data_IF_772954328937
#
_entry.id   IF_772954328937
#
_cell.length_a   1.000
_cell.length_b   1.000
_cell.length_c   1.000
_cell.angle_alpha   90.00
_cell.angle_beta   90.00
_cell.angle_gamma   90.00
#
_symmetry.space_group_name_H-M   'P 1'
#
loop_
_entity.id
_entity.type
_entity.pdbx_description
1 polymer ?
#
# COMPACT_ATOMS: atom_id res chain seq x y z
N UNK A 1 -18.43 5.97 5.10
CA UNK A 1 -17.73 7.49 5.71
C UNK A 1 -16.78 8.43 4.73
N UNK A 2 -17.26 9.45 5.10
CA UNK A 2 -16.82 11.01 3.87
C UNK A 2 -14.96 10.55 3.56
N UNK A 3 -14.19 9.86 4.78
CA UNK A 3 -12.90 9.34 4.35
C UNK A 3 -12.33 8.22 3.68
N UNK A 4 -13.60 7.27 3.56
CA UNK A 4 -13.01 5.95 3.22
C UNK A 4 -13.38 6.28 1.86
N UNK A 5 -14.11 7.31 0.91
CA UNK A 5 -14.78 7.87 0.03
C UNK A 5 -13.87 8.25 -0.75
N UNK A 6 -12.72 9.38 -0.10
CA UNK A 6 -11.46 10.04 -0.38
C UNK A 6 -10.38 9.33 -0.22
N UNK A 7 -10.15 7.98 0.54
CA UNK A 7 -9.17 7.18 0.06
C UNK A 7 -9.29 6.46 -0.99
N UNK A 8 -10.31 5.80 -0.97
CA UNK A 8 -10.55 4.98 -2.67
C UNK A 8 -10.65 5.64 -3.58
N UNK A 9 -11.17 7.13 -3.49
CA UNK A 9 -10.62 8.06 -4.68
C UNK A 9 -9.71 8.48 -5.61
N UNK A 10 -8.68 8.97 -4.32
CA UNK A 10 -6.88 9.08 -4.04
C UNK A 10 -5.82 7.77 -4.44
N UNK A 11 -6.68 6.75 -3.94
CA UNK A 11 -6.11 5.51 -4.87
C UNK A 11 -6.42 4.71 -5.69
N UNK A 12 -7.32 5.36 -6.42
CA UNK A 12 -7.93 5.50 -8.35
C UNK A 12 -7.42 6.37 -8.78
N UNK A 13 -6.95 7.44 -8.28
CA UNK A 13 -5.79 8.66 -9.20
C UNK A 13 -4.68 8.38 -8.82
N UNK A 14 -4.49 7.70 -7.84
CA UNK A 14 -2.85 7.21 -8.26
C UNK A 14 -2.75 5.57 -8.95
N UNK A 15 -3.56 5.50 -8.98
CA UNK A 15 -3.04 3.62 -10.03
C UNK A 15 -3.33 4.53 -11.35
N UNK A 16 -4.14 5.58 -11.93
CA UNK A 16 -4.17 6.47 -12.97
C UNK A 16 -2.90 6.86 -13.16
N UNK A 17 -1.83 7.87 -12.38
CA UNK A 17 -0.76 7.55 -12.81
C UNK A 17 0.23 6.88 -13.22
N UNK A 18 0.15 5.25 -12.84
CA UNK A 18 0.76 4.41 -13.84
C UNK A 18 0.76 4.63 -15.34
N UNK A 19 -0.39 5.37 -15.71
CA UNK A 19 -0.71 5.61 -17.56
C UNK A 19 0.11 6.75 -17.87
N UNK A 20 1.09 6.54 -18.41
CA UNK A 20 2.15 7.71 -19.00
C UNK A 20 1.02 8.98 -19.91
N UNK A 21 0.10 8.69 -20.69
CA UNK A 21 -0.96 9.36 -21.00
C UNK A 21 -1.72 9.91 -20.23
N UNK A 22 -2.30 9.75 -19.24
CA UNK A 22 -2.47 10.25 -17.66
C UNK A 22 -1.94 11.88 -17.41
N UNK A 23 -0.28 10.88 -17.21
CA UNK A 23 0.45 12.05 -16.44
C UNK A 23 0.67 13.09 -17.81
N UNK A 24 0.51 12.68 -18.98
CA UNK A 24 0.85 13.66 -20.13
C UNK A 24 -0.14 15.06 -19.89
N UNK A 25 -1.61 14.45 -20.15
CA UNK A 25 -2.93 15.10 -19.92
C UNK A 25 -2.91 16.06 -18.44
N UNK A 26 -2.02 15.97 -17.98
CA UNK A 26 -2.21 15.94 -16.94
C UNK A 26 -1.43 17.34 -16.58
N UNK A 27 -0.53 17.57 -17.20
CA UNK A 27 0.87 18.07 -17.60
C UNK A 27 0.69 19.11 -18.71
N UNK A 28 -0.45 19.03 -19.23
CA UNK A 28 -1.11 20.04 -20.22
C UNK A 28 -0.85 21.16 -19.80
N UNK A 29 -0.31 22.32 -20.89
CA UNK A 29 -0.29 23.62 -20.20
C UNK A 29 -1.44 24.15 -21.09
N UNK A 30 -1.92 23.81 -21.95
CA UNK A 30 -3.03 24.64 -22.33
C UNK A 30 -4.31 24.27 -21.45
N UNK A 31 -4.56 22.76 -20.53
CA UNK A 31 -5.77 22.81 -19.41
C UNK A 31 -5.53 23.89 -18.33
N UNK A 32 -6.75 24.08 -18.22
CA UNK A 32 -6.88 25.19 -16.94
C UNK A 32 -6.93 24.09 -15.77
N UNK A 33 -6.73 24.69 -14.83
CA UNK A 33 -6.76 24.12 -13.14
C UNK A 33 -7.98 23.52 -12.94
N UNK A 34 -8.88 24.14 -13.51
CA UNK A 34 -10.59 23.82 -12.80
C UNK A 34 -10.86 22.72 -14.21
N UNK A 35 -10.50 22.76 -15.24
CA UNK A 35 -10.53 21.46 -16.07
C UNK A 35 -9.55 20.53 -15.78
N UNK A 36 -8.41 20.24 -15.46
CA UNK A 36 -7.82 19.38 -14.88
C UNK A 36 -8.18 18.77 -13.11
N UNK A 37 -8.94 19.60 -12.40
CA UNK A 37 -9.73 19.05 -11.06
C UNK A 37 -11.02 18.65 -11.77
N UNK A 38 -11.81 19.00 -12.48
CA UNK A 38 -13.44 18.24 -13.08
C UNK A 38 -12.93 16.46 -13.80
N UNK A 39 -11.46 16.82 -14.81
CA UNK A 39 -10.98 15.66 -15.39
C UNK A 39 -10.89 14.59 -14.00
N UNK A 40 -9.85 14.80 -13.03
CA UNK A 40 -9.83 13.90 -12.09
C UNK A 40 -10.82 13.73 -11.15
N UNK A 41 -11.79 14.70 -11.03
CA UNK A 41 -13.13 14.13 -10.15
C UNK A 41 -14.17 13.40 -11.28
N UNK A 42 -13.55 13.26 -12.61
CA UNK A 42 -14.90 12.41 -13.31
C UNK A 42 -14.09 10.75 -13.37
N UNK A 43 -12.87 10.89 -12.98
CA UNK A 43 -12.44 9.39 -13.19
C UNK A 43 -12.98 8.46 -11.43
N UNK A 44 -13.42 9.89 -10.55
CA UNK A 44 -13.62 9.10 -9.02
C UNK A 44 -15.16 8.88 -8.57
N UNK A 45 -15.66 8.36 -7.96
CA UNK A 45 -16.98 8.53 -7.59
C UNK A 45 -16.94 9.01 -5.79
N UNK A 46 -16.28 10.30 -5.86
CA UNK A 46 -16.32 10.87 -4.84
C UNK A 46 -17.06 12.09 -4.59
N UNK A 47 -18.21 12.54 -4.40
CA UNK A 47 -19.39 13.58 -4.10
C UNK A 47 -18.78 14.45 -2.96
N UNK A 48 -17.65 14.66 -2.07
CA UNK A 48 -16.81 15.39 -1.04
C UNK A 48 -16.96 16.73 -1.85
N UNK A 49 -17.61 17.96 -1.47
CA UNK A 49 -16.72 18.99 -1.48
C UNK A 49 -15.64 19.47 -0.97
N UNK A 50 -15.12 18.91 0.05
CA UNK A 50 -13.99 19.11 0.27
C UNK A 50 -12.42 18.71 -0.63
N UNK A 51 -13.06 17.08 -0.67
CA UNK A 51 -12.54 16.49 -1.86
C UNK A 51 -11.72 17.27 -3.50
N UNK A 52 -12.93 18.13 -4.14
CA UNK A 52 -13.04 18.90 -4.80
C UNK A 52 -12.44 20.08 -4.78
N UNK A 53 -12.23 20.50 -3.91
CA UNK A 53 -11.72 22.06 -3.19
C UNK A 53 -10.31 21.71 -3.31
N UNK A 54 -10.08 20.53 -2.53
CA UNK A 54 -8.54 19.85 -2.51
C UNK A 54 -7.89 20.08 -3.84
N UNK A 55 -8.70 19.54 -4.90
CA UNK A 55 -8.14 19.00 -6.15
C UNK A 55 -7.76 20.40 -6.88
N UNK A 56 -8.81 21.18 -7.29
CA UNK A 56 -8.96 22.48 -7.34
C UNK A 56 -7.55 23.46 -6.87
N UNK A 57 -7.33 23.08 -5.30
CA UNK A 57 -6.31 23.80 -4.86
C UNK A 57 -4.70 23.05 -5.11
N UNK A 58 -4.43 21.91 -5.73
CA UNK A 58 -3.48 21.56 -5.96
C UNK A 58 -3.10 21.92 -7.29
N UNK A 59 -4.53 21.64 -8.08
CA UNK A 59 -4.68 22.32 -9.75
C UNK A 59 -4.05 23.78 -9.73
N UNK A 60 -4.51 24.57 -9.04
CA UNK A 60 -4.16 25.85 -9.07
C UNK A 60 -2.56 25.90 -8.47
N UNK A 61 -1.99 25.15 -7.40
CA UNK A 61 -0.98 25.39 -6.97
C UNK A 61 0.26 24.68 -8.17
N UNK A 62 -0.37 24.11 -9.43
CA UNK A 62 0.81 22.89 -10.42
C UNK A 62 1.34 21.74 -9.53
N UNK A 63 0.72 21.41 -8.23
CA UNK A 63 1.26 20.28 -7.39
C UNK A 63 0.36 18.77 -7.74
N UNK A 64 -0.27 18.59 -8.56
CA UNK A 64 -1.19 17.16 -9.15
C UNK A 64 0.24 16.30 -9.32
N UNK A 65 0.90 16.28 -9.80
CA UNK A 65 1.98 15.10 -9.67
C UNK A 65 2.48 14.38 -8.35
N UNK A 66 2.03 15.37 -7.15
CA UNK A 66 2.02 14.99 -5.55
C UNK A 66 0.84 14.05 -5.23
N UNK A 67 0.03 13.94 -6.09
CA UNK A 67 -1.14 13.25 -5.70
C UNK A 67 -0.63 11.57 -5.45
N UNK A 68 0.46 10.78 -6.12
CA UNK A 68 0.48 9.31 -5.37
C UNK A 68 1.23 10.01 -3.99
N UNK A 69 1.95 10.67 -3.84
CA UNK A 69 2.86 10.54 -2.47
C UNK A 69 1.64 10.77 -1.14
N UNK A 70 0.86 12.16 -1.82
CA UNK A 70 -0.46 12.19 -0.93
C UNK A 70 -1.03 11.05 -0.72
N UNK A 71 -1.77 10.36 -1.63
CA UNK A 71 -2.65 8.82 -1.96
C UNK A 71 -1.76 8.19 -0.77
N UNK A 72 -0.51 7.52 -0.42
CA UNK A 72 0.59 7.07 0.29
C UNK A 72 -0.05 7.21 1.48
N UNK A 73 0.14 8.99 1.70
CA UNK A 73 0.20 9.20 3.61
C UNK A 73 -1.07 9.39 3.68
N UNK A 74 -2.27 9.63 3.19
CA UNK A 74 -3.43 10.00 3.42
C UNK A 74 -3.53 7.94 4.38
N UNK A 75 -3.56 7.45 3.27
CA UNK A 75 -3.68 6.07 3.64
C UNK A 75 -3.29 5.61 5.14
N UNK A 76 -1.94 5.87 5.06
CA UNK A 76 -1.24 5.82 6.14
C UNK A 76 -1.80 6.65 7.50
N UNK A 77 -1.96 7.60 7.44
CA UNK A 77 -2.92 8.39 8.18
C UNK A 77 -4.09 8.08 8.60
N UNK A 78 -5.08 7.50 8.05
CA UNK A 78 -5.78 6.52 7.90
C UNK A 78 -5.50 5.61 9.23
N UNK A 79 -4.87 4.53 8.72
CA UNK A 79 -4.51 3.69 9.13
C UNK A 79 -3.96 3.65 10.52
N UNK A 80 -3.48 4.49 10.68
CA UNK A 80 -2.68 5.17 12.51
C UNK A 80 -4.12 5.60 13.02
N UNK A 81 -4.80 6.17 12.40
CA UNK A 81 -6.13 6.59 13.23
C UNK A 81 -6.85 5.47 13.40
N UNK A 82 -7.39 4.55 12.81
CA UNK A 82 -8.11 3.79 12.96
C UNK A 82 -7.51 2.49 13.26
N UNK A 83 -6.18 2.91 13.80
CA UNK A 83 -5.45 1.32 14.33
C UNK A 83 -5.38 0.09 13.41
N UNK A 84 -5.43 0.23 11.74
CA UNK A 84 -6.01 -0.64 11.17
C UNK A 84 -4.79 -0.87 10.23
N UNK A 85 -3.76 -1.66 9.99
CA UNK A 85 -2.76 -1.98 8.51
C UNK A 85 -2.84 -3.14 8.25
N UNK A 86 -2.77 -2.66 6.62
CA UNK A 86 -2.79 -3.76 6.21
C UNK A 86 -0.84 -4.03 5.54
N UNK A 87 -1.08 -5.60 5.61
CA UNK A 87 0.41 -6.70 5.53
C UNK A 87 0.29 -7.22 3.97
N UNK A 88 1.18 -7.46 3.55
CA UNK A 88 1.46 -8.60 2.26
C UNK A 88 2.06 -9.92 2.81
N UNK A 89 1.94 -10.99 2.57
CA UNK A 89 2.27 -11.85 2.48
C UNK A 89 2.49 -12.69 1.40
N UNK A 90 4.07 -13.39 0.92
CA UNK A 90 4.70 -13.57 -0.68
C UNK A 90 4.95 -15.06 -0.09
N UNK A 91 4.84 -15.62 -0.98
CA UNK A 91 5.37 -17.31 -0.56
C UNK A 91 4.89 -17.78 -2.02
N UNK A 92 5.50 -18.82 -2.25
CA UNK A 92 5.33 -19.80 -3.35
C UNK A 92 4.62 -20.90 -3.23
N UNK A 93 3.82 -21.03 -2.06
CA UNK A 93 3.17 -21.79 -1.69
C UNK A 93 1.33 -21.08 -1.37
N UNK A 94 0.30 -21.90 -1.25
CA UNK A 94 -0.70 -21.21 -0.74
C UNK A 94 -1.01 -21.19 0.75
N UNK A 95 -1.32 -20.24 1.59
CA UNK A 95 -1.22 -20.20 3.09
C UNK A 95 -2.70 -20.41 2.89
N UNK A 96 -3.08 -21.36 4.02
CA UNK A 96 -4.27 -21.47 4.56
C UNK A 96 -4.90 -20.32 5.08
N UNK A 97 -6.18 -20.28 5.04
CA UNK A 97 -6.73 -19.47 6.50
C UNK A 97 -6.42 -19.10 7.74
N UNK A 98 -6.29 -20.87 7.86
CA UNK A 98 -6.28 -20.44 9.60
C UNK A 98 -4.69 -20.45 9.88
N UNK A 99 -3.66 -20.65 9.06
CA UNK A 99 -2.50 -20.30 9.32
C UNK A 99 -2.31 -18.26 9.24
N UNK A 100 -2.86 -18.19 8.47
CA UNK A 100 -3.10 -16.49 7.79
C UNK A 100 -4.03 -15.90 8.88
N UNK A 101 -4.56 -16.44 9.76
CA UNK A 101 -5.57 -15.91 10.89
C UNK A 101 -4.55 -16.04 12.00
N UNK A 102 -3.73 -16.71 12.41
CA UNK A 102 -2.88 -17.32 13.67
C UNK A 102 -1.78 -16.29 13.42
N UNK A 103 -1.09 -15.96 12.09
CA UNK A 103 -0.14 -14.93 11.92
C UNK A 103 -0.91 -13.33 12.34
N UNK A 104 -2.12 -12.91 11.60
CA UNK A 104 -2.67 -11.44 12.06
C UNK A 104 -2.38 -11.68 13.48
N UNK A 105 -3.18 -12.78 14.11
CA UNK A 105 -3.31 -12.66 15.61
C UNK A 105 -1.87 -12.25 16.49
N UNK A 106 -0.81 -12.93 16.25
CA UNK A 106 0.19 -13.16 16.95
C UNK A 106 1.15 -11.63 16.48
N UNK A 107 0.70 -10.68 15.55
CA UNK A 107 1.20 -9.74 14.58
C UNK A 107 0.94 -8.62 15.62
N UNK A 108 -0.91 -8.77 15.48
CA UNK A 108 -1.82 -7.71 16.19
C UNK A 108 -1.18 -7.71 17.38
N UNK A 109 -1.02 -8.85 17.99
CA UNK A 109 -0.60 -8.68 19.47
C UNK A 109 0.47 -8.05 19.72
N UNK A 110 1.61 -8.64 19.49
CA UNK A 110 3.02 -8.04 19.23
C UNK A 110 2.92 -6.42 18.90
N UNK A 111 2.17 -5.79 17.92
CA UNK A 111 1.97 -4.39 17.86
C UNK A 111 0.82 -4.06 18.37
N UNK A 112 0.30 -4.79 19.01
CA UNK A 112 -1.04 -3.64 19.50
C UNK A 112 -1.84 -2.93 18.63
N UNK A 113 -1.91 -3.59 17.45
CA UNK A 113 -2.65 -3.04 16.29
C UNK A 113 -3.40 -3.74 15.30
N UNK A 114 -4.37 -3.90 14.69
CA UNK A 114 -5.13 -4.45 14.33
C UNK A 114 -4.59 -4.88 12.68
N UNK A 115 -4.11 -6.11 12.28
CA UNK A 115 -2.94 -6.36 11.27
C UNK A 115 -4.08 -7.17 10.29
N UNK A 116 -4.45 -7.28 9.22
CA UNK A 116 -5.13 -7.57 7.96
C UNK A 116 -4.05 -8.17 6.91
N UNK A 117 -3.75 -9.52 6.67
CA UNK A 117 -3.07 -10.17 5.76
C UNK A 117 -3.28 -10.02 4.22
N UNK A 118 -2.81 -9.87 3.36
CA UNK A 118 -3.16 -9.78 1.75
C UNK A 118 -2.03 -10.85 1.32
N UNK A 119 -2.45 -12.52 0.88
CA UNK A 119 -1.77 -13.38 0.59
C UNK A 119 -1.23 -13.33 -0.94
N UNK A 120 -0.05 -13.26 -1.49
CA UNK A 120 0.46 -12.85 -2.65
C UNK A 120 0.98 -14.33 -3.14
N UNK A 121 1.21 -15.06 -4.08
CA UNK A 121 1.52 -15.91 -4.91
C UNK A 121 2.71 -15.60 -5.06
N UNK A 122 4.01 -15.52 -5.38
CA UNK A 122 5.34 -15.39 -5.92
C UNK A 122 6.25 -16.34 -5.89
N UNK A 123 7.03 -16.10 -6.97
CA UNK A 123 7.98 -17.66 -7.18
C UNK A 123 9.40 -17.07 -6.00
N UNK A 124 9.21 -17.07 -4.33
CA UNK A 124 10.01 -16.73 -3.79
C UNK A 124 10.33 -18.33 -2.80
N UNK A 125 11.34 -18.70 -2.69
CA UNK A 125 11.64 -20.07 -1.43
C UNK A 125 11.62 -19.57 -0.57
N UNK A 126 10.56 -19.59 0.07
CA UNK A 126 9.88 -19.26 1.99
C UNK A 126 9.16 -18.34 1.88
N UNK A 127 9.07 -17.37 2.85
CA UNK A 127 7.58 -16.28 3.22
C UNK A 127 8.46 -15.12 3.77
N UNK A 128 7.67 -14.21 2.54
CA UNK A 128 8.35 -12.86 3.04
C UNK A 128 6.92 -11.61 3.62
N UNK A 129 6.83 -11.61 4.82
CA UNK A 129 5.88 -10.18 5.34
C UNK A 129 6.36 -9.17 5.53
N UNK A 130 5.17 -8.41 4.76
CA UNK A 130 5.80 -6.89 4.34
C UNK A 130 4.46 -6.16 5.12
N UNK A 131 4.91 -5.13 6.04
CA UNK A 131 3.78 -4.23 6.11
C UNK A 131 4.66 -2.98 6.33
N UNK A 132 4.13 -2.05 5.23
CA UNK A 132 4.62 -1.49 4.19
C UNK A 132 4.15 0.08 5.08
N UNK A 133 3.03 -0.05 5.77
CA UNK A 133 2.62 1.41 7.02
C UNK A 133 3.52 1.88 7.95
N UNK A 134 3.81 0.44 8.31
CA UNK A 134 4.57 0.12 9.56
C UNK A 134 6.29 0.15 9.58
N UNK A 135 6.74 0.11 7.91
CA UNK A 135 8.21 -0.23 7.57
C UNK A 135 9.21 -0.92 8.25
N UNK A 136 8.01 -2.24 8.38
CA UNK A 136 8.29 -3.58 8.79
C UNK A 136 8.63 -4.66 7.69
N UNK A 137 9.27 -5.35 7.56
CA UNK A 137 9.82 -6.05 6.22
C UNK A 137 10.27 -7.20 7.30
N UNK A 138 9.98 -8.48 6.90
CA UNK A 138 10.35 -10.12 7.60
C UNK A 138 10.54 -11.25 6.26
N UNK A 139 11.71 -11.33 6.25
CA UNK A 139 11.88 -12.60 5.06
C UNK A 139 12.50 -13.58 6.10
N UNK A 140 12.11 -14.90 5.68
CA UNK A 140 12.53 -16.05 5.86
C UNK A 140 12.51 -17.29 4.81
N UNK A 141 13.77 -17.36 4.43
CA UNK A 141 14.40 -18.20 2.88
C UNK A 141 14.40 -19.50 3.78
N UNK A 142 13.95 -20.56 3.17
CA UNK A 142 14.24 -21.83 3.18
C UNK A 142 15.87 -22.59 3.02
N UNK A 143 16.36 -21.89 1.75
CA UNK A 143 17.68 -22.36 1.46
C UNK A 143 18.58 -21.53 2.34
N UNK A 144 18.31 -20.58 3.01
CA UNK A 144 19.15 -19.72 3.83
C UNK A 144 18.97 -20.43 5.29
N UNK A 145 18.22 -21.21 5.85
CA UNK A 145 17.73 -21.49 7.23
C UNK A 145 18.60 -23.06 6.97
N UNK A 146 18.42 -23.70 5.55
CA UNK A 146 19.34 -25.08 5.36
C UNK A 146 20.31 -24.82 5.45
N UNK A 147 21.23 -23.60 4.96
CA UNK A 147 22.78 -23.56 4.63
C UNK A 147 23.25 -23.26 6.51
N UNK A 148 22.54 -22.31 6.97
CA UNK A 148 22.76 -21.84 8.59
C UNK A 148 22.19 -23.56 9.09
N UNK A 149 21.98 -24.02 9.25
CA UNK A 149 21.68 -25.29 10.19
C UNK A 149 22.61 -26.24 9.52
N UNK A 150 23.25 -26.52 8.46
CA UNK A 150 24.42 -27.08 8.01
C UNK A 150 25.40 -26.71 8.82
N UNK A 151 25.80 -25.23 8.47
CA UNK A 151 27.03 -24.45 8.71
C UNK A 151 26.66 -24.90 10.65
N UNK A 152 25.81 -24.84 11.35
CA UNK A 152 25.55 -24.96 13.03
C UNK A 152 25.85 -26.61 13.68
N UNK A 153 25.58 -27.68 12.69
CA UNK A 153 25.62 -29.00 12.30
C UNK A 153 27.07 -29.50 12.40
N UNK A 154 28.14 -28.52 11.06
CA UNK A 154 29.39 -28.84 11.05
C UNK A 154 30.20 -28.02 12.11
N UNK A 155 30.18 -27.28 13.20
CA UNK A 155 30.38 -26.74 14.06
C UNK A 155 30.12 -27.32 15.52
N UNK A 156 29.16 -27.83 15.34
CA UNK A 156 28.52 -29.20 16.63
C UNK A 156 29.52 -30.25 16.61
N UNK A 157 30.15 -30.66 15.10
CA UNK A 157 30.59 -32.17 15.37
C UNK A 157 32.26 -31.74 15.30
N UNK A 158 32.68 -30.70 15.26
CA UNK A 158 34.30 -30.16 15.56
C UNK A 158 34.47 -30.25 16.77
#
# INVERSE_FOLDING_TARGET
SEIAQIDSALSDIKSAFASSKFVDIINLPSLSAEKKAEFLLSLVECNSVKFSNFLLTLAKAKRLEALPDISKEFSYQKALRDNKFKGAIFSSFELNEASKKELEDKFSKKLNANIEFESKKVDYDGIKIELSDLGFEASFSMNLFKEKLTEHILKAIK
#
